data_IF_320936279078
#
_entry.id   IF_320936279078
#
_cell.length_a   1.000
_cell.length_b   1.000
_cell.length_c   1.000
_cell.angle_alpha   90.00
_cell.angle_beta   90.00
_cell.angle_gamma   90.00
#
_symmetry.space_group_name_H-M   'P 1'
#
loop_
_entity.id
_entity.type
_entity.pdbx_description
1 polymer ?
#
# COMPACT_ATOMS: atom_id res chain seq x y z
N UNK A 1 63.51 -8.13 -7.15
CA UNK A 1 62.55 -7.99 -7.88
C UNK A 1 61.07 -8.54 -7.14
N UNK A 2 60.12 -7.47 -7.19
CA UNK A 2 58.78 -8.35 -6.71
C UNK A 2 57.88 -8.18 -8.07
N UNK A 3 57.35 -9.34 -8.50
CA UNK A 3 55.93 -9.70 -8.85
C UNK A 3 54.88 -10.62 -8.26
N UNK A 4 53.82 -10.19 -7.61
CA UNK A 4 52.99 -10.94 -7.74
C UNK A 4 51.83 -11.36 -8.54
N UNK A 5 51.19 -12.44 -8.80
CA UNK A 5 49.72 -12.42 -8.47
C UNK A 5 48.86 -13.94 -8.14
N UNK A 6 48.49 -13.92 -7.17
CA UNK A 6 47.58 -14.70 -6.53
C UNK A 6 46.57 -15.53 -7.74
N UNK A 7 46.67 -16.35 -8.25
CA UNK A 7 45.20 -16.92 -9.33
C UNK A 7 45.04 -18.09 -8.65
N UNK A 8 43.23 -18.01 -8.05
CA UNK A 8 42.84 -19.33 -7.27
C UNK A 8 41.13 -18.58 -7.31
N UNK A 9 40.36 -19.21 -8.47
CA UNK A 9 39.07 -18.78 -8.31
C UNK A 9 38.53 -20.12 -8.23
N UNK A 10 38.07 -20.51 -7.05
CA UNK A 10 37.48 -21.86 -6.39
C UNK A 10 36.29 -21.80 -7.08
N UNK A 11 35.86 -22.84 -8.25
CA UNK A 11 34.52 -22.71 -8.69
C UNK A 11 33.41 -23.56 -7.72
N UNK A 12 32.30 -23.43 -7.64
CA UNK A 12 31.45 -23.96 -7.32
C UNK A 12 30.52 -23.49 -5.42
N UNK A 13 29.51 -22.55 -5.31
CA UNK A 13 28.41 -23.00 -4.66
C UNK A 13 27.51 -22.25 -5.09
N UNK A 14 26.12 -22.27 -5.92
CA UNK A 14 25.18 -21.74 -6.13
C UNK A 14 24.04 -21.85 -5.14
N UNK A 15 23.51 -20.75 -4.29
CA UNK A 15 23.23 -20.82 -3.13
C UNK A 15 21.92 -20.63 -3.69
N UNK A 16 21.28 -21.76 -3.43
CA UNK A 16 19.47 -21.66 -3.95
C UNK A 16 18.77 -20.92 -3.39
N UNK A 17 18.52 -19.78 -3.76
CA UNK A 17 17.22 -18.99 -3.48
C UNK A 17 16.07 -20.03 -2.59
N UNK A 18 15.64 -20.74 -1.02
CA UNK A 18 15.39 -20.65 -0.45
C UNK A 18 13.90 -19.96 -0.52
N UNK A 19 12.92 -20.17 -1.48
CA UNK A 19 11.45 -19.77 -2.03
C UNK A 19 10.98 -19.69 -0.33
N UNK A 20 10.51 -18.99 0.29
CA UNK A 20 9.42 -18.28 1.23
C UNK A 20 8.41 -19.36 1.13
N UNK A 21 8.11 -20.69 1.24
CA UNK A 21 6.80 -21.49 1.55
C UNK A 21 6.34 -20.98 2.76
N UNK A 22 5.20 -19.99 2.66
CA UNK A 22 4.61 -19.92 3.46
C UNK A 22 3.28 -20.70 3.19
N UNK A 23 3.60 -21.92 3.94
CA UNK A 23 1.75 -22.68 3.98
C UNK A 23 1.22 -22.12 5.03
N UNK A 24 0.28 -21.56 5.26
CA UNK A 24 -0.67 -21.61 6.15
C UNK A 24 -1.98 -21.88 5.88
N UNK A 25 -1.97 -23.54 6.49
CA UNK A 25 -3.29 -24.67 6.78
C UNK A 25 -4.54 -23.63 7.97
N UNK A 26 -5.34 -22.81 7.69
CA UNK A 26 -5.93 -22.76 9.37
C UNK A 26 -7.31 -23.07 8.68
N UNK A 27 -7.77 -24.07 9.40
CA UNK A 27 -8.94 -24.96 8.99
C UNK A 27 -9.41 -24.59 10.56
N UNK A 28 -10.33 -24.04 10.52
CA UNK A 28 -10.98 -23.83 11.82
C UNK A 28 -12.42 -23.19 11.55
N UNK A 29 -12.91 -24.09 10.89
CA UNK A 29 -14.58 -24.34 11.41
C UNK A 29 -14.87 -23.68 13.10
N UNK A 30 -15.62 -22.60 12.94
CA UNK A 30 -15.93 -22.62 14.64
C UNK A 30 -17.29 -22.24 14.16
N UNK A 31 -18.54 -22.91 14.30
CA UNK A 31 -20.08 -22.28 14.46
C UNK A 31 -20.34 -21.83 15.60
N UNK A 32 -20.80 -20.75 14.85
CA UNK A 32 -21.82 -19.95 16.27
C UNK A 32 -22.82 -19.98 16.03
N UNK A 33 -23.93 -20.86 16.69
CA UNK A 33 -25.08 -21.00 16.58
C UNK A 33 -25.81 -19.39 17.33
N UNK A 34 -26.64 -18.67 16.86
CA UNK A 34 -27.56 -18.10 17.63
C UNK A 34 -26.73 -16.98 18.58
N UNK A 35 -26.92 -15.65 18.31
CA UNK A 35 -28.14 -14.58 18.71
C UNK A 35 -28.80 -13.74 18.07
N UNK A 36 -29.56 -13.36 17.76
CA UNK A 36 -30.66 -12.42 16.98
C UNK A 36 -30.46 -11.66 17.96
N UNK A 37 -29.48 -10.15 18.08
CA UNK A 37 -30.05 -8.95 18.78
C UNK A 37 -31.44 -8.41 18.20
N UNK A 38 -32.14 -8.28 18.97
CA UNK A 38 -33.01 -7.49 19.41
C UNK A 38 -32.86 -5.45 19.18
N UNK A 39 -33.33 -5.09 17.98
CA UNK A 39 -33.21 -4.04 17.47
C UNK A 39 -34.25 -2.75 18.27
N UNK A 40 -34.65 -2.58 19.51
CA UNK A 40 -35.06 -2.09 20.49
C UNK A 40 -35.34 -0.83 19.89
N UNK A 41 -36.33 -0.08 19.41
CA UNK A 41 -36.83 1.11 18.35
C UNK A 41 -36.06 2.32 19.70
N UNK A 42 -34.68 3.08 19.38
CA UNK A 42 -34.35 4.06 20.22
C UNK A 42 -35.47 5.33 20.15
N UNK A 43 -35.83 5.84 21.22
CA UNK A 43 -36.82 7.44 21.10
C UNK A 43 -36.26 8.65 20.70
N UNK A 44 -36.69 8.83 20.00
CA UNK A 44 -36.74 10.21 18.91
C UNK A 44 -36.52 11.78 20.03
N UNK A 45 -35.07 11.50 20.27
CA UNK A 45 -34.03 12.87 20.32
C UNK A 45 -35.27 13.80 19.46
N UNK A 46 -35.95 15.24 20.34
CA UNK A 46 -35.74 16.19 19.51
C UNK A 46 -34.75 17.36 19.17
N UNK A 47 -35.02 18.14 17.94
CA UNK A 47 -33.27 18.88 17.97
C UNK A 47 -33.88 20.41 18.85
N UNK A 48 -32.71 20.46 19.53
CA UNK A 48 -32.18 21.54 20.65
C UNK A 48 -31.96 21.81 19.36
N UNK A 49 -32.55 23.66 19.08
CA UNK A 49 -32.20 24.64 18.35
C UNK A 49 -30.52 25.11 18.79
N UNK A 50 -29.71 24.91 18.05
CA UNK A 50 -28.58 25.48 17.98
C UNK A 50 -28.17 26.48 17.68
N UNK A 51 -27.31 27.25 18.40
CA UNK A 51 -27.75 28.98 18.68
C UNK A 51 -26.60 29.35 17.29
N UNK A 52 -27.19 30.21 16.43
CA UNK A 52 -26.26 30.18 15.07
C UNK A 52 -24.27 30.79 15.21
N UNK A 53 -23.74 30.35 14.65
CA UNK A 53 -22.23 30.48 14.64
C UNK A 53 -21.79 31.75 14.40
N UNK A 54 -21.09 32.44 15.08
CA UNK A 54 -20.47 34.12 14.53
C UNK A 54 -19.47 33.57 13.79
N UNK A 55 -19.62 34.48 12.84
CA UNK A 55 -18.73 35.00 11.70
C UNK A 55 -17.35 34.52 11.61
N UNK A 56 -16.70 33.39 10.55
CA UNK A 56 -15.68 32.89 10.90
C UNK A 56 -14.62 33.82 10.06
N UNK A 57 -13.75 34.29 9.83
CA UNK A 57 -13.09 35.18 9.10
C UNK A 57 -12.83 34.08 8.05
N UNK A 58 -12.98 34.97 6.68
CA UNK A 58 -13.02 34.26 5.53
C UNK A 58 -10.87 33.73 5.62
N UNK A 59 -11.18 31.63 5.44
CA UNK A 59 -9.88 31.26 4.98
C UNK A 59 -9.18 31.98 3.91
N UNK A 60 -8.37 32.92 4.25
CA UNK A 60 -7.15 32.85 2.83
C UNK A 60 -7.24 32.25 2.38
N UNK A 61 -7.46 32.37 0.78
CA UNK A 61 -7.15 30.66 0.17
C UNK A 61 -5.73 30.14 -0.02
N UNK A 62 -5.26 29.16 0.44
CA UNK A 62 -4.08 28.81 0.00
C UNK A 62 -3.73 29.10 -1.33
N UNK A 63 -2.06 29.90 -1.65
CA UNK A 63 -1.71 30.17 -2.78
C UNK A 63 -1.40 28.64 -3.01
N UNK A 64 -1.78 28.53 -5.10
CA UNK A 64 -2.16 27.02 -4.84
C UNK A 64 -0.42 26.83 -5.15
N UNK A 65 -0.04 25.66 -4.45
CA UNK A 65 1.19 25.30 -4.64
C UNK A 65 1.12 24.26 -6.11
N UNK A 66 2.72 23.97 -7.16
CA UNK A 66 2.53 23.52 -8.51
C UNK A 66 2.19 22.33 -7.49
N UNK A 67 1.30 21.42 -8.25
CA UNK A 67 0.82 20.48 -8.07
C UNK A 67 1.68 19.50 -8.99
N UNK A 68 2.57 18.73 -8.44
CA UNK A 68 3.23 17.60 -8.78
C UNK A 68 2.90 16.69 -10.49
N UNK A 69 2.94 16.38 -11.51
CA UNK A 69 2.53 15.50 -12.03
C UNK A 69 2.54 14.57 -11.32
N UNK A 70 1.66 13.81 -10.93
CA UNK A 70 1.44 12.47 -10.66
C UNK A 70 2.01 11.19 -11.29
N UNK A 71 2.64 10.22 -10.52
CA UNK A 71 3.10 8.82 -11.12
C UNK A 71 2.37 7.97 -11.48
N UNK A 72 2.16 7.45 -12.75
CA UNK A 72 1.00 6.29 -13.14
C UNK A 72 1.97 4.80 -13.46
N UNK A 73 1.43 4.23 -13.21
CA UNK A 73 2.05 2.71 -12.98
C UNK A 73 0.30 1.44 -13.09
N UNK A 74 1.06 0.85 -14.13
CA UNK A 74 0.36 -0.06 -14.74
C UNK A 74 0.65 -1.46 -14.75
N UNK A 75 -0.29 -2.97 -14.76
CA UNK A 75 0.77 -4.16 -15.22
C UNK A 75 -0.16 -5.50 -15.18
N UNK A 76 -0.24 -6.79 -14.61
CA UNK A 76 -0.93 -7.56 -14.80
C UNK A 76 -0.09 -8.94 -14.03
N UNK A 77 -1.31 -9.52 -12.90
CA UNK A 77 -0.36 -10.26 -12.49
C UNK A 77 0.33 -10.01 -11.04
N UNK A 78 1.36 -10.67 -10.45
CA UNK A 78 2.68 -10.63 -9.60
C UNK A 78 4.16 -9.33 -10.41
N UNK A 79 4.40 -8.81 -9.93
CA UNK A 79 5.06 -7.87 -10.32
C UNK A 79 5.86 -7.14 -9.54
N UNK A 80 7.11 -7.00 -9.36
CA UNK A 80 7.93 -5.44 -8.50
C UNK A 80 8.18 -4.76 -9.76
N UNK A 81 7.81 -3.05 -9.34
CA UNK A 81 7.48 -2.00 -10.46
C UNK A 81 9.45 -1.66 -10.72
N UNK A 82 8.93 -0.89 -12.01
CA UNK A 82 10.34 -0.27 -12.12
C UNK A 82 10.37 0.74 -10.69
N UNK A 83 11.45 1.54 -10.40
CA UNK A 83 12.18 2.40 -9.27
C UNK A 83 11.59 3.93 -9.60
N UNK A 84 11.00 4.06 -8.64
CA UNK A 84 10.56 5.75 -8.91
C UNK A 84 10.88 6.40 -7.41
N UNK A 85 10.57 7.89 -7.50
CA UNK A 85 11.38 9.00 -6.77
C UNK A 85 10.07 9.35 -5.70
N UNK A 86 9.86 9.27 -4.18
CA UNK A 86 9.09 10.06 -3.95
C UNK A 86 9.75 10.84 -2.60
N UNK A 87 8.55 11.83 -2.83
CA UNK A 87 9.57 13.13 -1.60
C UNK A 87 9.19 13.05 -0.44
N UNK A 88 9.87 13.67 0.78
CA UNK A 88 9.42 13.43 2.08
C UNK A 88 8.11 14.28 2.07
N UNK A 89 7.18 13.74 3.12
CA UNK A 89 6.04 14.28 2.49
C UNK A 89 4.60 13.50 3.05
N UNK A 90 3.16 13.63 2.79
CA UNK A 90 2.34 12.78 2.68
C UNK A 90 2.22 12.33 1.16
N UNK A 91 2.26 11.28 0.56
CA UNK A 91 1.89 10.80 -0.65
C UNK A 91 0.49 9.78 -0.58
N UNK A 92 -0.37 10.33 -1.64
CA UNK A 92 -1.81 9.22 -1.91
C UNK A 92 -1.21 8.20 -3.02
N UNK A 93 -1.59 7.02 -2.64
CA UNK A 93 -1.56 6.09 -3.54
C UNK A 93 -2.50 5.64 -3.72
N UNK A 94 -3.84 6.01 -5.50
CA UNK A 94 -4.55 5.48 -5.61
C UNK A 94 -4.79 4.30 -6.38
N UNK A 95 -5.89 2.86 -6.20
CA UNK A 95 -4.78 1.87 -6.37
C UNK A 95 -6.26 0.93 -7.09
N UNK A 96 -5.84 0.19 -8.00
CA UNK A 96 -7.24 -0.69 -8.61
C UNK A 96 -6.35 -1.88 -8.76
N UNK A 97 -7.67 -3.17 -8.93
CA UNK A 97 -7.58 -4.34 -9.35
C UNK A 97 -8.90 -4.78 -9.50
N UNK A 98 -8.52 -5.53 -11.33
CA UNK A 98 -9.81 -6.65 -11.78
C UNK A 98 -9.98 -7.60 -11.31
N UNK A 99 -8.72 -8.60 -10.71
CA UNK A 99 -9.19 -9.73 -10.32
C UNK A 99 -9.59 -10.15 -9.81
N UNK A 100 -9.71 -11.61 -9.21
CA UNK A 100 -10.67 -11.86 -8.07
C UNK A 100 -10.09 -13.30 -7.18
N UNK A 101 -8.72 -13.13 -7.05
CA UNK A 101 -7.94 -12.98 -6.07
C UNK A 101 -6.99 -12.02 -5.35
N UNK A 102 -6.04 -12.24 -4.61
CA UNK A 102 -5.21 -11.91 -4.09
C UNK A 102 -4.45 -10.55 -4.49
N UNK A 103 -5.08 -9.44 -4.21
CA UNK A 103 -4.00 -8.29 -4.44
C UNK A 103 -3.87 -7.70 -3.36
N UNK A 104 -1.87 -7.74 -3.04
CA UNK A 104 -1.57 -7.25 -2.13
C UNK A 104 -0.54 -5.95 -2.83
N UNK A 105 -0.51 -4.87 -2.44
CA UNK A 105 0.96 -4.26 -2.25
C UNK A 105 1.67 -3.74 -0.85
N UNK A 106 2.84 -4.02 -1.31
CA UNK A 106 3.42 -3.45 -0.49
C UNK A 106 4.65 -2.30 -0.97
N UNK A 107 4.91 -1.16 -0.79
CA UNK A 107 5.66 0.08 -0.38
C UNK A 107 7.00 -0.86 0.00
N UNK A 108 8.31 -0.24 -0.79
CA UNK A 108 9.72 -1.05 -0.67
C UNK A 108 10.62 0.14 -0.79
N UNK A 109 11.69 0.75 0.46
CA UNK A 109 12.16 1.74 0.03
C UNK A 109 13.46 1.03 -1.16
N UNK A 110 14.53 2.03 -1.11
CA UNK A 110 15.55 1.52 -2.09
C UNK A 110 16.68 0.41 -1.68
N UNK A 111 16.66 0.06 -0.29
CA UNK A 111 17.11 -0.86 0.65
C UNK A 111 16.70 -2.10 0.31
N UNK A 112 15.07 -2.53 -0.30
CA UNK A 112 13.92 -3.34 -0.16
C UNK A 112 13.44 -3.83 1.43
N UNK A 113 13.64 -2.86 2.19
CA UNK A 113 12.74 -2.85 3.50
C UNK A 113 11.47 -2.46 3.31
N UNK A 114 10.06 -3.27 4.04
CA UNK A 114 8.88 -2.90 3.64
C UNK A 114 8.57 -1.33 4.49
N UNK A 115 8.12 -0.22 3.92
CA UNK A 115 7.97 0.39 4.44
C UNK A 115 6.15 0.93 4.70
N UNK A 116 5.41 0.28 3.96
CA UNK A 116 4.04 0.05 4.15
C UNK A 116 3.44 -0.77 3.27
N UNK A 117 1.91 -1.75 3.85
CA UNK A 117 1.37 -2.32 2.96
C UNK A 117 0.44 -1.54 2.36
N UNK A 118 0.06 -0.90 1.42
CA UNK A 118 -0.73 -0.21 0.93
C UNK A 118 -2.05 -0.98 0.88
N UNK A 119 -2.09 -2.44 0.28
CA UNK A 119 -3.77 -2.75 0.35
C UNK A 119 -3.19 -4.70 0.32
N UNK A 120 -3.89 -5.29 1.01
CA UNK A 120 -4.37 -6.43 1.21
C UNK A 120 -5.63 -7.39 1.15
N UNK A 121 -6.13 -7.30 0.15
CA UNK A 121 -7.95 -7.76 -0.02
C UNK A 121 -7.63 -8.83 -0.79
N UNK A 122 -8.79 -9.06 -0.89
CA UNK A 122 -9.14 -10.47 -2.26
C UNK A 122 -10.31 -9.77 -3.22
N UNK A 123 -9.90 -10.30 -4.60
CA UNK A 123 -11.04 -9.43 -5.61
C UNK A 123 -10.71 -8.38 -6.10
N UNK A 124 -11.87 -7.72 -7.03
CA UNK A 124 -11.81 -6.34 -7.34
C UNK A 124 -11.63 -5.52 -6.09
N UNK A 125 -10.38 -4.60 -6.47
CA UNK A 125 -10.46 -3.22 -5.82
C UNK A 125 -10.52 -1.82 -6.53
N UNK A 126 -11.08 -0.66 -5.68
CA UNK A 126 -10.45 0.26 -6.15
C UNK A 126 -10.62 1.21 -5.16
N UNK A 127 -9.42 2.19 -4.93
CA UNK A 127 -9.17 2.75 -3.17
C UNK A 127 -8.23 3.53 -3.30
N UNK A 128 -7.90 3.92 -2.22
CA UNK A 128 -6.61 4.61 -1.87
C UNK A 128 -6.30 4.87 -0.56
N UNK A 129 -4.98 5.00 -0.60
CA UNK A 129 -4.18 5.26 0.74
C UNK A 129 -3.45 6.17 0.58
N UNK A 130 -3.19 7.17 1.86
CA UNK A 130 -2.16 8.41 2.17
C UNK A 130 -0.91 8.07 3.38
N UNK A 131 0.03 7.88 2.87
CA UNK A 131 1.18 7.46 3.54
C UNK A 131 2.21 8.52 3.53
N UNK A 132 2.84 8.83 4.97
CA UNK A 132 3.84 9.81 5.28
C UNK A 132 4.93 9.46 4.81
N UNK A 133 5.58 9.80 4.00
CA UNK A 133 6.73 9.72 3.23
C UNK A 133 8.22 10.79 4.55
N UNK A 134 8.57 9.04 4.98
CA UNK A 134 9.62 9.87 6.27
C UNK A 134 10.98 10.69 5.58
N UNK A 135 11.31 10.06 4.35
CA UNK A 135 12.96 10.62 3.77
C UNK A 135 12.71 10.60 2.33
N UNK A 136 13.11 11.42 1.53
CA UNK A 136 12.88 11.38 0.46
C UNK A 136 14.09 9.95 -0.34
N UNK A 137 13.42 9.98 -1.94
CA UNK A 137 14.15 8.73 -1.92
C UNK A 137 13.57 7.60 -2.98
N UNK A 138 14.21 6.66 -3.24
CA UNK A 138 13.83 6.04 -4.53
C UNK A 138 13.38 4.59 -3.91
N UNK A 139 12.11 4.44 -4.64
CA UNK A 139 11.06 3.15 -3.76
C UNK A 139 10.92 2.32 -5.24
N UNK A 140 9.64 1.46 -4.81
CA UNK A 140 9.34 0.65 -5.55
C UNK A 140 7.95 0.01 -4.98
N UNK A 141 7.28 -0.32 -5.75
CA UNK A 141 5.98 -1.23 -5.12
C UNK A 141 6.59 -3.06 -5.57
N UNK A 142 6.02 -3.97 -4.49
CA UNK A 142 5.73 -5.11 -4.59
C UNK A 142 4.61 -5.49 -4.72
N UNK A 143 4.28 -6.26 -5.31
CA UNK A 143 2.76 -6.26 -6.32
C UNK A 143 2.46 -7.98 -6.04
N UNK A 144 1.45 -8.06 -5.68
CA UNK A 144 0.79 -9.50 -5.63
C UNK A 144 -0.59 -9.37 -6.01
N UNK A 145 -0.59 -9.72 -7.49
CA UNK A 145 -2.17 -9.89 -7.79
C UNK A 145 -2.21 -11.32 -8.87
N UNK A 146 -3.53 -11.40 -9.24
CA UNK A 146 -3.70 -12.09 -10.47
C UNK A 146 -4.56 -11.54 -11.60
N UNK A 147 -5.14 -10.21 -11.32
CA UNK A 147 -5.62 -9.28 -12.72
C UNK A 147 -4.69 -8.65 -12.88
N UNK A 148 -5.10 -7.50 -13.75
CA UNK A 148 -5.02 -6.36 -14.71
C UNK A 148 -4.83 -5.26 -12.56
N UNK A 149 -3.78 -4.39 -13.07
CA UNK A 149 -3.78 -3.13 -11.65
C UNK A 149 -3.19 -2.28 -12.05
N UNK A 150 -4.00 -1.08 -11.74
CA UNK A 150 -3.70 0.30 -11.56
C UNK A 150 -3.17 1.33 -10.50
N UNK A 151 -1.91 2.16 -11.23
CA UNK A 151 -1.87 2.86 -9.53
C UNK A 151 -1.16 3.94 -9.54
N UNK A 152 -1.53 5.54 -9.13
CA UNK A 152 -1.73 6.34 -9.14
C UNK A 152 -0.94 7.01 -7.84
N UNK A 153 0.34 8.12 -7.96
CA UNK A 153 0.77 8.38 -6.79
C UNK A 153 1.03 9.51 -7.16
N UNK A 154 0.10 10.65 -6.29
CA UNK A 154 0.35 12.39 -5.72
C UNK A 154 0.89 12.43 -4.53
#
# INVERSE_FOLDING_TARGET
>A
MKIKRKGGYKMMRTKNVVGLIALVAIVAAVIFAGCVEEETPVPAHSPVAAPLPKTTPTPVAPTAAPTAEPITLSGTGQEATSKFTLEKGLSIFRMSHDGDSNFAIWLLDDEGDNVELLVNEIGDFDGSKAVSIRKSGIYLLDISADGNWEISIE
#
